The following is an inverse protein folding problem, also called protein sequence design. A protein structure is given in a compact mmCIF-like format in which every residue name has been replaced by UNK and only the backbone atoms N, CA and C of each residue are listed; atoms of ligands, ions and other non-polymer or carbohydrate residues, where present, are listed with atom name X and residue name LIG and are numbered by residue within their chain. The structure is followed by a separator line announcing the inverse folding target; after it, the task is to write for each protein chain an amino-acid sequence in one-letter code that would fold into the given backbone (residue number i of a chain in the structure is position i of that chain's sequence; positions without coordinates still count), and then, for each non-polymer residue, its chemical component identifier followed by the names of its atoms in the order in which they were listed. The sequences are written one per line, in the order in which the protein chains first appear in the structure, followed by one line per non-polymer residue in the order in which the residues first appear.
data_IF_700348344013
#
_entry.id   IF_700348344013
#
_cell.length_a   1.000
_cell.length_b   1.000
_cell.length_c   1.000
_cell.angle_alpha   90.00
_cell.angle_beta   90.00
_cell.angle_gamma   90.00
#
_symmetry.space_group_name_H-M   'P 1'
#
loop_
_entity.id
_entity.type
_entity.pdbx_description
1 polymer ?
#
# COMPACT_ATOMS: atom_id res chain seq x y z
N UNK A 1 -27.00 -12.06 2.80
CA UNK A 1 -25.49 -11.01 3.27
C UNK A 1 -24.68 -11.43 1.71
N UNK A 2 -24.69 -10.70 1.55
CA UNK A 2 -22.81 -10.60 0.48
C UNK A 2 -21.56 -10.90 1.09
N UNK A 3 -20.77 -11.79 0.06
CA UNK A 3 -19.16 -12.23 1.10
C UNK A 3 -18.73 -11.14 2.13
N UNK A 4 -19.02 -10.11 1.97
CA UNK A 4 -18.14 -8.66 2.70
C UNK A 4 -19.17 -8.02 3.61
N UNK A 5 -20.05 -8.59 3.71
CA UNK A 5 -21.66 -8.03 4.59
C UNK A 5 -20.15 -8.44 6.27
N UNK A 6 -21.06 -7.29 6.98
CA UNK A 6 -20.49 -7.27 8.05
C UNK A 6 -21.75 -8.11 8.70
N UNK A 7 -21.74 -9.27 9.83
CA UNK A 7 -22.39 -9.96 9.96
C UNK A 7 -22.98 -10.22 11.08
N UNK A 8 -22.00 -9.41 12.05
CA UNK A 8 -21.91 -9.23 13.52
C UNK A 8 -23.17 -8.25 14.01
N UNK A 9 -23.87 -7.57 13.29
CA UNK A 9 -24.94 -6.52 13.88
C UNK A 9 -25.38 -5.84 12.38
N UNK A 10 -26.41 -5.80 12.42
CA UNK A 10 -27.22 -4.76 11.92
C UNK A 10 -27.93 -3.46 12.21
N UNK A 11 -28.27 -1.92 11.18
CA UNK A 11 -28.83 -1.61 11.82
C UNK A 11 -30.21 -1.15 11.21
N UNK A 12 -31.28 -1.16 12.09
CA UNK A 12 -32.79 -0.61 11.54
C UNK A 12 -33.16 0.58 12.32
N UNK A 13 -33.61 1.47 10.96
CA UNK A 13 -34.58 2.64 11.77
C UNK A 13 -35.50 2.22 11.17
N UNK A 14 -36.79 2.89 11.75
CA UNK A 14 -37.85 2.40 12.36
C UNK A 14 -38.45 3.74 12.79
N UNK A 15 -39.32 4.31 12.10
CA UNK A 15 -40.97 5.40 12.63
C UNK A 15 -41.24 4.73 13.68
N UNK A 16 -41.31 6.08 15.23
CA UNK A 16 -41.94 5.74 16.06
C UNK A 16 -42.48 7.35 16.70
N UNK A 17 -43.65 6.74 16.72
CA UNK A 17 -44.29 8.65 17.36
C UNK A 17 -43.50 9.71 16.26
N UNK A 18 -44.14 9.29 15.22
CA UNK A 18 -43.16 10.80 14.04
C UNK A 18 -42.45 11.07 14.04
N UNK A 19 -41.14 10.01 15.38
CA UNK A 19 -39.27 10.21 15.41
C UNK A 19 -39.07 9.15 14.39
N UNK A 20 -37.71 9.69 13.85
CA UNK A 20 -36.87 8.04 13.34
C UNK A 20 -36.47 7.60 14.98
N UNK A 21 -36.16 6.37 15.09
CA UNK A 21 -35.06 5.68 15.82
C UNK A 21 -34.53 4.55 15.45
N UNK A 22 -33.18 4.23 15.86
CA UNK A 22 -31.99 3.59 15.56
C UNK A 22 -31.72 2.32 16.51
N UNK A 23 -32.25 1.00 15.95
CA UNK A 23 -31.68 -0.16 16.68
C UNK A 23 -31.01 -0.79 16.50
N UNK A 24 -29.62 -1.04 16.65
CA UNK A 24 -28.71 -1.79 16.54
C UNK A 24 -29.09 -3.44 16.74
N UNK A 25 -29.10 -4.62 15.58
CA UNK A 25 -29.22 -5.58 16.66
C UNK A 25 -28.65 -6.30 16.27
N UNK A 26 -27.92 -7.26 17.00
CA UNK A 26 -26.88 -8.22 17.15
C UNK A 26 -27.38 -9.74 16.70
N UNK A 27 -26.50 -10.43 16.17
CA UNK A 27 -26.62 -11.37 15.05
C UNK A 27 -27.23 -12.86 16.10
N UNK A 28 -27.14 -12.60 17.06
CA UNK A 28 -27.66 -13.62 18.40
C UNK A 28 -28.98 -13.09 18.80
N UNK A 29 -29.34 -12.21 17.85
CA UNK A 29 -30.87 -11.56 18.50
C UNK A 29 -31.53 -11.81 17.04
N UNK A 30 -31.04 -11.96 15.56
CA UNK A 30 -31.66 -11.92 14.20
C UNK A 30 -32.68 -12.83 14.49
N UNK A 31 -32.93 -14.28 14.91
CA UNK A 31 -33.87 -15.05 14.59
C UNK A 31 -35.08 -14.37 15.59
N UNK A 32 -35.07 -13.98 16.60
CA UNK A 32 -36.16 -13.42 17.84
C UNK A 32 -36.54 -11.61 17.36
N UNK A 33 -35.51 -11.37 16.41
CA UNK A 33 -36.12 -9.76 16.12
C UNK A 33 -37.24 -9.06 15.46
N UNK A 34 -38.41 -8.79 16.06
CA UNK A 34 -39.60 -8.63 15.15
C UNK A 34 -39.34 -7.22 14.14
N UNK A 35 -39.32 -7.41 13.08
CA UNK A 35 -39.40 -6.42 12.00
C UNK A 35 -40.92 -5.97 11.96
N UNK A 36 -40.83 -4.57 11.66
CA UNK A 36 -42.39 -3.25 11.64
C UNK A 36 -42.26 -3.19 10.15
N UNK A 37 -43.27 -2.56 9.91
CA UNK A 37 -43.87 -1.98 8.17
C UNK A 37 -42.96 -0.93 8.30
N UNK A 38 -42.10 -0.44 7.57
CA UNK A 38 -41.70 0.88 7.07
C UNK A 38 -40.05 0.87 7.83
N UNK A 39 -39.89 -0.27 8.37
CA UNK A 39 -38.29 -0.22 8.83
C UNK A 39 -37.25 -0.19 7.84
N UNK A 40 -36.47 0.13 7.99
CA UNK A 40 -34.92 0.46 7.20
C UNK A 40 -34.06 -0.01 7.61
N UNK A 41 -33.58 -1.37 7.10
CA UNK A 41 -32.17 -2.12 7.78
C UNK A 41 -31.10 -1.90 6.73
N UNK A 42 -30.05 -1.74 7.53
CA UNK A 42 -28.56 -0.99 6.81
C UNK A 42 -27.72 -2.24 7.45
N UNK A 43 -27.36 -2.84 6.54
CA UNK A 43 -25.63 -3.62 6.48
C UNK A 43 -24.96 -3.15 6.39
N UNK A 44 -23.87 -2.73 7.29
CA UNK A 44 -22.76 -2.40 6.94
C UNK A 44 -21.50 -3.29 6.37
N UNK A 45 -20.56 -2.99 5.35
CA UNK A 45 -19.55 -3.62 4.93
C UNK A 45 -18.49 -4.05 6.47
N UNK A 46 -17.65 -5.26 6.13
CA UNK A 46 -16.72 -5.84 6.55
C UNK A 46 -15.81 -4.30 6.79
N UNK A 47 -15.09 -3.93 7.84
CA UNK A 47 -14.15 -2.64 7.94
C UNK A 47 -12.93 -3.85 7.78
N UNK A 48 -12.06 -2.56 6.31
CA UNK A 48 -10.41 -3.06 6.19
C UNK A 48 -9.51 -3.05 7.11
N UNK A 49 -10.29 -3.28 8.30
CA UNK A 49 -9.00 -3.61 9.80
C UNK A 49 -8.38 -4.56 9.15
N UNK A 50 -6.89 -5.21 9.16
CA UNK A 50 -5.95 -6.38 9.35
C UNK A 50 -5.34 -6.74 10.11
N UNK A 51 -5.36 -7.63 10.64
CA UNK A 51 -5.04 -8.37 12.09
C UNK A 51 -3.44 -8.34 12.00
N UNK A 52 -2.71 -8.35 10.90
CA UNK A 52 -1.23 -9.13 10.52
C UNK A 52 -0.66 -8.35 9.41
N UNK A 53 -1.24 -7.02 9.28
CA UNK A 53 -0.96 -6.99 7.58
C UNK A 53 0.57 -6.25 7.83
N UNK A 54 1.10 -6.26 6.72
CA UNK A 54 2.68 -5.99 6.16
C UNK A 54 2.47 -5.25 4.87
N UNK A 55 3.10 -4.51 4.32
CA UNK A 55 3.13 -3.67 3.14
C UNK A 55 4.58 -3.33 3.12
N UNK A 56 4.62 -3.78 1.58
CA UNK A 56 6.18 -3.90 0.85
C UNK A 56 6.02 -3.46 -0.40
N UNK A 57 7.19 -2.22 -0.68
CA UNK A 57 6.94 -1.29 -2.08
C UNK A 57 8.43 -1.31 -2.68
N UNK A 58 8.23 -0.75 -3.84
CA UNK A 58 9.34 -0.27 -4.48
C UNK A 58 10.07 -1.60 -4.81
N UNK A 59 11.71 -1.64 -5.33
CA UNK A 59 12.53 -2.56 -5.79
C UNK A 59 12.76 -4.08 -5.12
N UNK A 60 11.76 -4.32 -5.26
CA UNK A 60 11.36 -5.82 -4.92
C UNK A 60 10.65 -6.56 -6.59
N UNK A 61 10.73 -8.37 -6.13
CA UNK A 61 10.34 -9.19 -7.42
C UNK A 61 8.29 -9.19 -7.39
N UNK A 62 8.44 -8.59 -5.85
CA UNK A 62 6.46 -9.16 -5.54
C UNK A 62 6.66 -8.02 -4.49
N UNK A 63 6.13 -6.76 -4.92
CA UNK A 63 5.59 -5.73 -4.30
C UNK A 63 3.70 -6.05 -3.98
N UNK A 64 3.58 -6.09 -2.47
CA UNK A 64 2.26 -6.02 -2.09
C UNK A 64 2.04 -6.57 -0.95
N UNK A 65 0.73 -6.69 -0.45
CA UNK A 65 0.54 -7.05 1.22
C UNK A 65 0.84 -8.34 1.62
N UNK A 66 1.68 -8.55 2.74
CA UNK A 66 1.80 -9.79 3.74
C UNK A 66 1.53 -9.82 5.16
N UNK A 67 1.15 -11.05 5.12
CA UNK A 67 1.31 -11.34 6.34
C UNK A 67 1.94 -11.73 7.44
N UNK A 68 2.19 -10.32 8.56
CA UNK A 68 3.46 -10.76 9.64
C UNK A 68 3.17 -11.64 10.12
N UNK A 69 4.22 -12.59 10.31
CA UNK A 69 4.73 -13.92 11.45
C UNK A 69 5.14 -13.54 12.67
N UNK A 70 5.15 -14.21 13.93
CA UNK A 70 6.05 -14.16 14.85
C UNK A 70 7.54 -13.79 14.59
N UNK A 71 7.90 -13.17 15.28
CA UNK A 71 9.55 -12.70 15.24
C UNK A 71 10.22 -12.44 13.46
N UNK A 72 8.98 -11.75 12.70
CA UNK A 72 9.15 -11.36 11.63
C UNK A 72 10.29 -10.28 11.21
N UNK A 73 11.78 -10.90 10.09
CA UNK A 73 12.68 -9.52 9.94
C UNK A 73 12.11 -9.17 8.91
N UNK A 74 12.66 -8.33 8.62
CA UNK A 74 13.17 -7.18 7.05
C UNK A 74 13.88 -8.26 6.26
N UNK A 75 14.87 -9.37 6.37
CA UNK A 75 15.27 -10.48 5.45
C UNK A 75 14.07 -11.00 5.48
N UNK A 76 13.68 -12.11 5.71
CA UNK A 76 12.08 -12.75 5.78
C UNK A 76 10.91 -12.14 4.93
N UNK A 77 11.10 -10.98 5.68
CA UNK A 77 9.84 -9.99 4.18
C UNK A 77 10.37 -9.73 3.42
N UNK A 78 11.31 -9.59 2.37
CA UNK A 78 12.02 -9.41 1.62
C UNK A 78 12.06 -11.24 0.87
N UNK A 79 12.47 -11.66 1.40
CA UNK A 79 12.22 -13.20 0.63
C UNK A 79 10.94 -14.17 0.52
N UNK A 80 10.21 -13.56 1.28
CA UNK A 80 8.73 -13.60 0.90
C UNK A 80 8.49 -13.12 -0.54
N UNK A 81 8.63 -11.83 -0.66
CA UNK A 81 8.65 -10.46 -1.74
C UNK A 81 9.22 -11.47 -3.07
N UNK A 82 9.76 -12.55 -2.76
CA UNK A 82 10.61 -13.25 -3.34
C UNK A 82 12.14 -12.42 -4.43
N UNK A 83 12.49 -11.93 -2.88
CA UNK A 83 13.88 -11.30 -2.98
C UNK A 83 13.84 -9.39 -3.80
N UNK A 84 15.00 -9.06 -4.23
CA UNK A 84 15.49 -7.88 -4.66
C UNK A 84 15.39 -7.36 -6.30
N UNK A 85 14.98 -6.70 -6.85
CA UNK A 85 15.12 -6.21 -7.93
C UNK A 85 16.89 -6.46 -8.17
N UNK A 86 17.31 -6.75 -9.60
CA UNK A 86 18.66 -5.72 -10.11
C UNK A 86 19.02 -3.88 -9.84
N UNK A 87 17.87 -3.45 -10.05
CA UNK A 87 17.98 -2.04 -9.93
C UNK A 87 18.04 -1.28 -8.23
N UNK A 88 17.98 -2.54 -7.63
CA UNK A 88 17.65 -2.07 -6.17
C UNK A 88 18.70 -1.13 -5.43
N UNK A 89 18.27 -0.04 -4.81
CA UNK A 89 19.78 0.73 -3.82
C UNK A 89 20.07 0.54 -2.67
N UNK A 90 21.06 -0.72 -2.67
CA UNK A 90 21.49 -1.77 -1.78
C UNK A 90 22.03 -0.92 -0.27
N UNK A 91 22.34 0.50 -0.34
CA UNK A 91 22.88 1.07 0.27
C UNK A 91 21.61 1.74 1.36
N UNK A 92 20.89 1.88 1.37
CA UNK A 92 19.42 2.45 1.80
C UNK A 92 18.24 1.43 1.45
N UNK A 93 17.26 1.08 3.00
CA UNK A 93 15.58 1.26 2.75
C UNK A 93 15.18 1.95 3.59
N UNK A 94 13.19 1.65 3.54
CA UNK A 94 13.16 2.54 4.74
C UNK A 94 11.86 1.56 5.42
N UNK A 95 11.26 1.30 6.84
CA UNK A 95 10.39 1.43 7.39
C UNK A 95 9.55 2.40 7.96
N UNK A 96 8.59 2.31 7.71
CA UNK A 96 7.28 3.56 7.70
C UNK A 96 6.11 3.17 9.25
N UNK A 97 6.56 3.09 10.36
CA UNK A 97 5.78 2.91 11.12
C UNK A 97 4.57 3.51 11.63
N UNK A 98 3.16 3.17 12.16
CA UNK A 98 2.26 4.18 12.65
C UNK A 98 2.18 3.50 13.97
N UNK A 99 3.06 4.61 14.90
CA UNK A 99 2.78 4.24 16.32
C UNK A 99 1.14 4.41 16.79
N UNK A 100 0.69 3.87 18.47
CA UNK A 100 -0.56 3.78 19.02
C UNK A 100 -0.58 5.73 18.82
N UNK A 101 -0.04 6.74 18.86
CA UNK A 101 -0.58 8.08 18.87
C UNK A 101 -0.81 8.45 17.23
N UNK A 102 -0.79 7.76 16.29
CA UNK A 102 -0.83 7.95 14.87
C UNK A 102 -0.16 8.67 14.30
N UNK A 103 1.71 8.87 14.75
CA UNK A 103 2.50 9.46 14.37
C UNK A 103 3.14 8.39 13.72
N UNK A 104 4.23 8.89 12.72
CA UNK A 104 4.52 7.83 11.74
C UNK A 104 6.77 8.39 12.10
N UNK A 105 7.01 6.79 12.44
CA UNK A 105 9.01 6.89 12.64
C UNK A 105 9.11 6.27 11.40
N UNK A 106 10.32 6.45 10.82
CA UNK A 106 10.72 6.59 9.88
C UNK A 106 11.90 5.78 10.26
N UNK A 107 12.28 4.48 10.31
CA UNK A 107 13.58 3.79 10.21
C UNK A 107 14.25 3.29 9.14
N UNK A 108 15.48 4.13 8.96
CA UNK A 108 16.78 3.72 7.84
C UNK A 108 17.05 3.09 8.14
N UNK A 109 17.34 1.61 7.39
CA UNK A 109 18.94 0.46 7.04
C UNK A 109 19.58 0.32 6.05
N UNK A 110 20.08 -0.08 6.23
CA UNK A 110 21.38 -0.60 5.12
C UNK A 110 20.72 -1.96 4.49
N UNK A 111 20.42 -1.88 3.14
CA UNK A 111 19.32 -3.10 2.55
C UNK A 111 20.58 -4.14 2.46
N UNK A 112 21.81 -4.16 2.52
CA UNK A 112 22.71 -5.52 1.46
C UNK A 112 23.31 -5.85 3.28
N UNK A 113 23.25 -5.00 4.48
CA UNK A 113 23.57 -5.61 5.28
C UNK A 113 22.68 -6.41 6.51
N UNK A 114 21.34 -5.89 6.40
CA UNK A 114 20.21 -6.51 6.53
C UNK A 114 19.53 -8.30 6.01
N UNK A 115 20.10 -8.14 4.52
CA UNK A 115 20.28 -9.37 4.03
C UNK A 115 21.31 -10.43 4.58
N UNK A 116 22.61 -9.96 4.50
CA UNK A 116 24.01 -10.55 4.93
C UNK A 116 23.87 -10.94 6.50
N UNK A 117 22.87 -10.48 7.70
CA UNK A 117 23.01 -10.70 8.94
C UNK A 117 24.54 -9.46 9.43
N UNK A 118 24.76 -8.89 8.93
CA UNK A 118 26.09 -7.81 9.29
C UNK A 118 25.56 -6.76 10.53
N UNK A 119 24.09 -6.47 10.07
CA UNK A 119 23.59 -5.56 11.50
C UNK A 119 22.60 -6.34 12.00
N UNK A 120 21.98 -5.80 13.27
CA UNK A 120 21.31 -6.18 14.06
C UNK A 120 19.94 -6.70 13.40
N UNK A 121 19.25 -7.41 13.62
CA UNK A 121 18.14 -7.90 12.70
C UNK A 121 17.07 -7.30 13.24
N UNK A 122 16.45 -6.18 12.58
CA UNK A 122 15.27 -5.07 12.26
C UNK A 122 13.77 -6.16 12.31
N UNK A 123 13.41 -6.18 13.69
CA UNK A 123 11.76 -7.00 13.63
C UNK A 123 10.43 -5.73 13.20
N UNK A 124 9.83 -6.80 12.47
CA UNK A 124 8.94 -6.26 12.04
C UNK A 124 7.44 -6.10 12.84
N UNK A 125 6.17 -5.09 12.81
CA UNK A 125 5.37 -4.75 13.27
C UNK A 125 4.40 -4.08 12.36
N UNK A 126 3.13 -5.04 12.94
CA UNK A 126 1.94 -5.04 12.29
C UNK A 126 1.85 -3.39 11.66
N UNK A 127 1.34 -3.32 10.70
CA UNK A 127 1.06 -2.15 9.48
C UNK A 127 2.50 -1.24 9.12
N UNK A 128 3.79 -2.05 9.38
CA UNK A 128 4.86 -1.10 8.80
C UNK A 128 4.72 -1.35 7.41
N UNK A 129 5.50 -0.45 6.53
CA UNK A 129 5.35 -0.51 5.40
C UNK A 129 6.80 -0.34 5.07
N UNK A 130 7.38 -1.27 4.19
CA UNK A 130 8.99 -1.58 3.66
C UNK A 130 8.99 -0.97 2.63
N UNK A 131 9.95 0.00 2.03
CA UNK A 131 10.23 0.27 0.99
C UNK A 131 11.55 0.70 0.34
N UNK A 132 11.43 -0.41 -0.08
CA UNK A 132 13.10 -0.52 -1.01
C UNK A 132 13.15 0.27 -2.35
N UNK A 133 14.03 1.11 -2.29
CA UNK A 133 14.47 1.93 -3.29
C UNK A 133 14.94 1.69 -4.35
N UNK A 134 14.57 1.78 -5.92
CA UNK A 134 15.11 1.63 -6.99
C UNK A 134 16.65 2.45 -7.19
N UNK A 135 17.42 2.08 -7.74
CA UNK A 135 18.59 3.27 -8.09
C UNK A 135 17.94 4.45 -9.18
N UNK A 136 16.93 4.08 -10.36
CA UNK A 136 15.96 4.62 -10.67
C UNK A 136 15.36 5.67 -10.37
N UNK A 137 14.59 5.91 -9.25
CA UNK A 137 14.03 6.35 -8.62
C UNK A 137 14.97 7.27 -7.84
N UNK A 138 16.02 7.50 -7.64
CA UNK A 138 17.37 8.12 -7.57
C UNK A 138 18.32 9.07 -8.84
N UNK A 139 17.40 8.74 -9.94
CA UNK A 139 18.34 9.04 -11.13
C UNK A 139 17.10 10.80 -11.13
N UNK A 140 18.13 11.57 -11.39
CA UNK A 140 17.19 13.10 -12.01
C UNK A 140 16.56 12.67 -13.46
N UNK A 141 14.83 12.83 -13.75
CA UNK A 141 14.37 12.40 -14.61
C UNK A 141 15.21 13.72 -15.72
N UNK A 142 16.36 13.33 -16.46
CA UNK A 142 17.07 14.12 -17.39
C UNK A 142 16.06 13.76 -18.91
N UNK A 143 15.78 15.30 -19.23
CA UNK A 143 15.16 15.42 -20.90
C UNK A 143 15.54 16.18 -21.71
N UNK A 144 15.12 16.14 -22.60
CA UNK A 144 15.57 16.91 -23.67
C UNK A 144 14.30 17.87 -24.33
N UNK A 145 14.17 19.00 -24.44
CA UNK A 145 12.63 19.45 -24.78
C UNK A 145 13.15 20.11 -26.31
N UNK A 146 12.10 20.06 -27.01
CA UNK A 146 12.17 20.27 -28.80
C UNK A 146 11.33 20.87 -28.98
N UNK A 147 10.92 22.46 -29.65
CA UNK A 147 10.30 22.82 -30.14
C UNK A 147 10.06 23.77 -31.26
N UNK A 148 9.41 24.18 -32.22
CA UNK A 148 9.84 24.90 -33.41
C UNK A 148 8.86 24.03 -34.76
N UNK A 149 9.22 24.54 -35.77
CA UNK A 149 8.75 23.85 -36.95
C UNK A 149 9.07 22.21 -37.40
N UNK A 150 8.97 21.58 -36.35
CA UNK A 150 9.09 19.81 -36.66
C UNK A 150 7.62 19.18 -36.24
N UNK A 151 7.72 17.93 -36.52
CA UNK A 151 6.47 16.90 -36.83
C UNK A 151 5.82 16.14 -35.52
N UNK A 152 6.91 16.24 -34.51
CA UNK A 152 6.83 15.38 -32.87
C UNK A 152 7.29 16.77 -31.86
N UNK A 153 7.26 18.39 -31.64
CA UNK A 153 7.31 19.12 -30.17
C UNK A 153 7.09 18.26 -29.57
N UNK A 154 7.93 18.40 -28.52
CA UNK A 154 7.59 17.68 -27.30
C UNK A 154 8.78 17.44 -26.26
N UNK A 155 8.68 16.73 -24.96
CA UNK A 155 9.63 16.15 -24.15
C UNK A 155 10.17 14.49 -24.66
N UNK A 156 11.48 14.64 -24.54
CA UNK A 156 11.87 13.44 -25.26
C UNK A 156 13.08 12.98 -23.80
N UNK A 157 13.17 11.58 -23.51
CA UNK A 157 14.17 10.94 -22.40
C UNK A 157 15.55 11.52 -22.90
N UNK A 158 16.34 12.10 -21.96
CA UNK A 158 17.96 11.56 -22.45
C UNK A 158 18.42 10.67 -21.75
N UNK A 159 19.29 10.24 -23.04
CA UNK A 159 20.33 8.95 -22.72
C UNK A 159 21.39 9.49 -23.10
N UNK A 160 22.88 9.08 -21.86
CA UNK A 160 23.95 8.88 -22.37
C UNK A 160 24.09 8.38 -24.28
N UNK A 161 24.79 9.20 -24.79
CA UNK A 161 24.91 8.94 -25.93
C UNK A 161 23.99 9.10 -27.11
N UNK A 162 23.03 10.24 -26.91
CA UNK A 162 22.01 10.69 -27.38
C UNK A 162 22.47 11.78 -28.17
N UNK A 163 22.75 12.00 -29.28
CA UNK A 163 23.38 13.37 -30.19
C UNK A 163 21.74 14.09 -30.98
N UNK A 164 22.40 15.23 -31.90
CA UNK A 164 21.18 16.05 -32.35
C UNK A 164 20.43 15.68 -33.19
N UNK A 165 21.06 14.59 -34.18
CA UNK A 165 20.35 13.73 -35.54
C UNK A 165 19.73 12.63 -35.05
N UNK A 166 19.88 12.15 -33.75
CA UNK A 166 19.44 11.20 -33.12
C UNK A 166 17.34 11.52 -32.59
N UNK A 167 17.95 12.75 -32.30
CA UNK A 167 16.63 13.53 -31.14
C UNK A 167 15.57 14.46 -32.75
N UNK A 168 16.50 14.72 -33.52
CA UNK A 168 16.04 15.33 -34.53
C UNK A 168 14.87 14.31 -35.63
N UNK A 169 15.75 12.76 -35.58
CA UNK A 169 15.14 11.35 -35.99
C UNK A 169 13.41 11.16 -35.55
N UNK A 170 13.87 11.23 -33.85
CA UNK A 170 12.92 10.69 -33.58
C UNK A 170 11.49 12.16 -33.37
N UNK A 171 12.02 13.12 -33.60
CA UNK A 171 10.86 14.42 -33.60
C UNK A 171 10.00 14.51 -34.82
N UNK A 172 10.87 13.89 -36.03
CA UNK A 172 10.50 14.01 -37.46
C UNK A 172 11.07 15.03 -38.04
#
# INVERSE_FOLDING_TARGET
FSENSYSKSIRITRIFDEEYKIVDVYSDQFEFFELKSGDKIEVDKIIEKYENRLIVKGSVYKPGVYSLSKEMTVKDLIEKAEGLQPDTFMDRGFITRTNEDFSTTNISFNVINQINGLDKPIFLEKDDVLNIISINDLKDDNYIEISGEINKPGVYPFSKNLNLEDIILLAG
#
